data_IF_750466287666
#
_entry.id   IF_750466287666
#
_cell.length_a   1.000
_cell.length_b   1.000
_cell.length_c   1.000
_cell.angle_alpha   90.00
_cell.angle_beta   90.00
_cell.angle_gamma   90.00
#
_symmetry.space_group_name_H-M   'P 1'
#
loop_
_entity.id
_entity.type
_entity.pdbx_description
1 polymer ?
#
# COMPACT_ATOMS: atom_id res chain seq x y z
N UNK A 1 4.20 10.02 3.79
CA UNK A 1 4.09 11.09 4.23
C UNK A 1 4.29 11.88 2.40
N UNK A 2 5.47 11.79 2.48
CA UNK A 2 6.60 12.48 1.44
C UNK A 2 5.88 12.01 -0.15
N UNK A 3 5.45 10.77 -0.45
CA UNK A 3 5.03 10.10 -1.44
C UNK A 3 3.38 10.52 -1.75
N UNK A 4 3.04 11.04 -0.45
CA UNK A 4 1.60 11.69 -0.52
C UNK A 4 1.31 12.90 -1.03
N UNK A 5 2.41 13.77 -0.13
CA UNK A 5 2.72 14.79 -0.98
C UNK A 5 2.93 15.17 -2.69
N UNK A 6 3.81 14.14 -2.85
CA UNK A 6 4.18 14.46 -4.03
C UNK A 6 3.23 14.10 -4.94
N UNK A 7 2.20 13.12 -4.70
CA UNK A 7 0.92 12.73 -5.53
C UNK A 7 0.12 14.01 -5.43
N UNK A 8 0.12 14.47 -4.40
CA UNK A 8 -1.30 15.87 -4.47
C UNK A 8 -0.44 16.95 -5.61
N UNK A 9 0.76 16.89 -5.10
CA UNK A 9 1.52 18.19 -6.43
C UNK A 9 1.56 17.91 -7.59
N UNK A 10 1.58 16.58 -7.99
CA UNK A 10 1.47 15.91 -9.36
C UNK A 10 -0.07 16.02 -9.78
N UNK A 11 -1.00 15.93 -9.14
CA UNK A 11 -2.04 16.02 -9.45
C UNK A 11 -2.81 18.11 -9.73
N UNK A 12 -1.93 18.41 -8.73
CA UNK A 12 -2.11 20.25 -8.89
C UNK A 12 -1.30 20.49 -10.14
N UNK A 13 0.19 20.26 -10.72
CA UNK A 13 0.50 20.50 -11.50
C UNK A 13 -0.01 19.86 -13.48
N UNK A 14 -0.86 19.26 -12.96
CA UNK A 14 -1.60 18.75 -14.21
C UNK A 14 -3.06 19.41 -14.06
N UNK A 15 -3.26 19.83 -13.13
CA UNK A 15 -5.01 20.91 -13.03
C UNK A 15 -4.70 22.62 -13.62
N UNK A 16 -3.29 22.63 -13.07
CA UNK A 16 -2.78 24.36 -13.15
C UNK A 16 -2.21 24.37 -14.47
N UNK A 17 -1.04 23.71 -14.95
CA UNK A 17 -0.84 23.51 -16.30
C UNK A 17 1.25 24.17 -15.60
N UNK A 18 1.72 24.05 -14.28
CA UNK A 18 2.67 24.68 -14.03
C UNK A 18 3.35 23.11 -13.26
N UNK A 19 5.20 23.74 -12.75
CA UNK A 19 5.83 22.98 -12.36
C UNK A 19 5.79 23.08 -10.88
N UNK A 20 5.64 22.37 -9.75
CA UNK A 20 5.59 22.43 -8.56
C UNK A 20 7.04 21.85 -8.65
N UNK A 21 8.02 22.22 -7.47
CA UNK A 21 9.71 21.79 -7.30
C UNK A 21 9.56 21.09 -5.89
N UNK A 22 8.84 22.05 -4.97
CA UNK A 22 9.10 21.40 -3.71
C UNK A 22 7.51 21.82 -2.80
N UNK A 23 7.56 20.60 -1.53
CA UNK A 23 6.17 20.84 -0.58
C UNK A 23 6.56 20.86 0.75
N UNK A 24 6.00 21.29 2.14
CA UNK A 24 6.69 20.99 2.51
C UNK A 24 5.39 20.16 4.00
N UNK A 25 5.65 19.20 4.81
CA UNK A 25 5.25 18.40 5.55
C UNK A 25 5.12 18.99 6.76
N UNK A 26 3.93 19.49 7.34
CA UNK A 26 4.13 20.12 9.25
C UNK A 26 3.78 19.16 9.66
N UNK A 27 4.85 18.67 11.08
CA UNK A 27 4.32 18.14 12.43
C UNK A 27 3.75 19.14 12.92
N UNK A 28 2.37 18.75 13.59
CA UNK A 28 1.72 19.80 14.51
C UNK A 28 2.40 19.66 15.88
N UNK A 29 2.92 18.56 16.84
CA UNK A 29 3.60 18.35 17.99
C UNK A 29 5.08 19.02 17.87
N UNK A 30 5.85 18.57 16.97
CA UNK A 30 7.47 19.98 16.92
C UNK A 30 6.90 21.70 16.50
N UNK A 31 5.79 21.33 16.18
CA UNK A 31 5.35 22.72 15.51
C UNK A 31 6.61 22.94 14.01
N UNK A 32 6.76 22.24 13.56
CA UNK A 32 7.83 22.38 12.61
C UNK A 32 7.51 21.89 11.10
N UNK A 33 7.84 23.11 10.43
CA UNK A 33 7.79 22.55 8.79
C UNK A 33 9.25 21.51 7.85
N UNK A 34 8.53 20.30 7.53
CA UNK A 34 9.87 19.88 6.97
C UNK A 34 9.89 20.41 5.26
N UNK A 35 10.45 20.45 4.89
CA UNK A 35 10.55 20.78 3.43
C UNK A 35 10.93 19.37 2.44
N UNK A 36 10.55 19.12 1.06
CA UNK A 36 10.39 18.13 0.91
C UNK A 36 10.49 18.00 -0.74
N UNK A 37 11.43 18.16 -1.51
CA UNK A 37 12.13 18.42 -2.48
C UNK A 37 11.13 17.17 -3.40
N UNK A 38 10.71 17.18 -4.93
CA UNK A 38 10.08 16.88 -5.48
C UNK A 38 11.09 16.21 -6.41
N UNK A 39 12.02 15.29 -6.48
CA UNK A 39 12.94 14.17 -7.04
C UNK A 39 12.13 13.50 -8.06
N UNK A 40 12.52 13.40 -9.55
CA UNK A 40 12.55 12.54 -9.92
C UNK A 40 12.27 11.24 -9.22
N UNK A 41 13.36 10.40 -8.85
CA UNK A 41 13.17 9.93 -8.02
C UNK A 41 12.07 9.48 -7.35
N UNK A 42 11.17 10.26 -6.70
CA UNK A 42 10.17 10.43 -5.39
C UNK A 42 8.93 10.06 -6.29
N UNK A 43 8.78 10.94 -7.50
CA UNK A 43 7.67 10.94 -8.02
C UNK A 43 7.90 9.77 -9.15
N UNK A 44 8.96 8.98 -9.52
CA UNK A 44 8.79 7.61 -10.40
C UNK A 44 8.45 6.32 -8.71
N UNK A 45 8.41 6.78 -7.78
CA UNK A 45 7.56 5.75 -6.76
C UNK A 45 6.28 6.28 -7.17
N UNK A 46 6.13 7.24 -7.19
CA UNK A 46 4.76 7.95 -6.91
C UNK A 46 3.58 6.78 -7.98
N UNK A 47 4.37 7.21 -9.34
CA UNK A 47 3.79 6.71 -10.47
C UNK A 47 3.76 4.91 -10.28
N UNK A 48 5.41 4.28 -10.11
CA UNK A 48 5.24 2.93 -9.72
C UNK A 48 4.08 2.40 -8.75
N UNK A 49 3.93 3.05 -7.73
CA UNK A 49 2.76 2.26 -6.47
C UNK A 49 1.56 2.69 -7.09
N UNK A 50 1.25 3.54 -7.59
CA UNK A 50 0.01 4.40 -8.16
C UNK A 50 -0.62 3.21 -9.70
N UNK A 51 0.48 2.76 -10.15
CA UNK A 51 0.34 1.79 -11.03
C UNK A 51 0.07 0.28 -10.95
N UNK A 52 0.72 -0.37 -9.53
CA UNK A 52 0.82 -1.25 -9.02
C UNK A 52 -0.70 -1.46 -7.95
N UNK A 53 -1.01 -0.25 -7.61
CA UNK A 53 -2.39 -0.03 -6.84
C UNK A 53 -3.74 -0.25 -8.15
N UNK A 54 -3.42 0.35 -9.18
CA UNK A 54 -5.02 0.21 -9.97
C UNK A 54 -4.68 -1.41 -10.64
N UNK A 55 -3.35 -1.58 -11.06
CA UNK A 55 -3.76 -3.56 -11.07
C UNK A 55 -4.13 -4.06 -10.54
N UNK A 56 -3.98 -4.17 -9.41
CA UNK A 56 -4.39 -5.08 -8.06
C UNK A 56 -6.04 -4.58 -8.03
N UNK A 57 -6.36 -3.85 -7.56
CA UNK A 57 -7.80 -3.22 -8.11
C UNK A 57 -8.53 -4.17 -9.17
N UNK A 58 -7.98 -3.57 -10.38
CA UNK A 58 -8.56 -4.12 -11.78
C UNK A 58 -8.21 -5.81 -11.34
N UNK A 59 -7.43 -6.52 -11.71
CA UNK A 59 -7.63 -8.08 -11.17
C UNK A 59 -8.79 -8.38 -9.88
N UNK A 60 -9.05 -7.39 -9.58
CA UNK A 60 -10.18 -7.98 -8.42
C UNK A 60 -9.03 -8.67 -6.79
N UNK A 61 -7.65 -8.87 -7.16
CA UNK A 61 -6.61 -9.56 -6.58
C UNK A 61 -6.67 -8.56 -4.89
N UNK A 62 -6.30 -9.40 -3.99
CA UNK A 62 -5.89 -8.86 -2.85
C UNK A 62 -4.38 -9.35 -2.76
N UNK A 63 -3.58 -8.75 -2.64
CA UNK A 63 -2.05 -8.85 -2.12
C UNK A 63 -1.77 -9.74 -0.76
N UNK A 64 -0.82 -10.81 -0.58
CA UNK A 64 -0.53 -11.56 0.70
C UNK A 64 -0.12 -10.27 1.20
N UNK A 65 -0.34 -10.38 2.65
CA UNK A 65 -0.37 -9.17 3.86
C UNK A 65 1.04 -10.53 4.44
N UNK A 66 2.14 -9.75 4.75
CA UNK A 66 2.90 -9.49 5.81
C UNK A 66 2.97 -9.03 7.07
N UNK A 67 2.81 -10.31 7.70
CA UNK A 67 2.15 -9.77 9.74
C UNK A 67 3.61 -9.01 10.26
N UNK A 68 3.04 -7.79 10.12
CA UNK A 68 3.81 -7.00 11.42
C UNK A 68 3.25 -6.31 12.35
N UNK A 69 4.40 -5.32 13.37
CA UNK A 69 3.24 -4.98 14.79
C UNK A 69 2.20 -3.84 14.26
N UNK A 70 2.62 -3.92 13.26
CA UNK A 70 1.48 -1.90 12.51
C UNK A 70 0.27 -2.86 12.81
N UNK A 71 -0.13 -4.16 12.06
CA UNK A 71 -1.56 -4.90 12.03
C UNK A 71 -2.47 -4.69 13.33
N UNK A 72 -1.72 -4.37 14.38
CA UNK A 72 -2.41 -4.39 15.41
C UNK A 72 -2.97 -2.66 15.42
N UNK A 73 -2.61 -1.58 15.19
CA UNK A 73 -3.35 -0.85 15.00
C UNK A 73 -3.58 -0.65 13.51
N UNK A 74 -3.94 -1.34 12.92
CA UNK A 74 -4.70 -1.28 11.89
C UNK A 74 -6.27 -1.24 11.71
N UNK A 75 -6.88 -0.62 10.84
CA UNK A 75 -8.09 -0.33 10.53
C UNK A 75 -9.00 -1.49 10.35
N UNK A 76 -8.49 -2.08 9.53
CA UNK A 76 -9.12 -3.32 9.04
C UNK A 76 -8.82 -4.78 9.57
N UNK A 77 -8.12 -4.67 10.67
CA UNK A 77 -7.98 -5.67 11.52
C UNK A 77 -8.69 -7.03 11.45
N UNK A 78 -9.95 -7.03 12.10
CA UNK A 78 -11.03 -7.56 12.33
C UNK A 78 -11.71 -8.09 11.10
N UNK A 79 -11.30 -7.49 9.64
CA UNK A 79 -11.81 -8.01 8.59
C UNK A 79 -10.79 -8.64 7.69
N UNK A 80 -9.27 -8.22 7.96
CA UNK A 80 -8.22 -9.52 7.48
C UNK A 80 -8.16 -10.56 8.41
N UNK A 81 -8.21 -11.86 7.48
CA UNK A 81 -7.93 -13.11 8.04
C UNK A 81 -6.29 -13.85 7.34
N UNK A 82 -5.37 -13.08 7.79
CA UNK A 82 -3.96 -13.36 7.76
C UNK A 82 -3.83 -15.38 8.20
N UNK A 83 -4.53 -15.51 9.41
CA UNK A 83 -4.38 -16.92 9.62
C UNK A 83 -4.36 -17.65 8.24
N UNK A 84 -5.65 -17.34 7.67
CA UNK A 84 -6.21 -18.20 6.54
C UNK A 84 -4.64 -18.98 5.89
N UNK A 85 -4.21 -17.95 5.26
CA UNK A 85 -2.66 -18.11 4.66
C UNK A 85 -1.60 -18.91 4.86
N UNK A 86 -1.78 -19.48 6.22
CA UNK A 86 -1.23 -20.42 6.84
C UNK A 86 -2.00 -21.94 6.75
N UNK A 87 -3.24 -22.10 6.82
CA UNK A 87 -4.30 -23.25 6.30
C UNK A 87 -3.51 -24.20 5.47
N UNK A 88 -3.67 -25.13 5.53
CA UNK A 88 -3.76 -26.57 4.71
C UNK A 88 -4.55 -26.21 3.44
N UNK A 89 -4.18 -26.34 2.32
CA UNK A 89 -4.86 -26.33 0.84
C UNK A 89 -6.33 -27.35 1.52
N UNK A 90 -7.21 -26.85 0.88
CA UNK A 90 -8.60 -27.48 1.27
C UNK A 90 -8.70 -28.81 0.33
N UNK A 91 -8.11 -28.93 -0.56
CA UNK A 91 -7.95 -29.98 -1.62
C UNK A 91 -7.08 -31.07 -0.62
N UNK A 92 -6.12 -30.79 -0.48
CA UNK A 92 -5.11 -31.54 0.64
C UNK A 92 -6.04 -32.21 2.06
N UNK A 93 -6.78 -31.56 2.69
CA UNK A 93 -7.46 -31.70 3.59
C UNK A 93 -8.37 -33.29 3.05
N UNK A 94 -9.19 -32.50 2.10
CA UNK A 94 -10.00 -33.57 1.48
C UNK A 94 -9.61 -34.68 1.16
N UNK A 95 -8.23 -34.80 0.72
CA UNK A 95 -7.94 -36.10 0.04
C UNK A 95 -7.49 -36.85 1.62
N UNK A 96 -6.91 -36.22 2.40
CA UNK A 96 -7.09 -37.23 3.99
C UNK A 96 -7.84 -37.78 4.95
N UNK A 97 -8.56 -36.61 4.68
CA UNK A 97 -10.29 -37.01 5.54
C UNK A 97 -10.97 -38.06 4.43
N UNK A 98 -10.77 -38.17 3.12
CA UNK A 98 -11.33 -39.83 1.82
C UNK A 98 -10.14 -41.01 2.45
N UNK A 99 -9.22 -40.84 3.30
CA UNK A 99 -8.31 -41.98 3.13
C UNK A 99 -7.19 -42.07 2.09
N UNK A 100 -7.14 -41.10 0.91
CA UNK A 100 -6.71 -41.02 -0.04
C UNK A 100 -5.04 -40.89 0.42
N UNK A 101 -4.44 -41.89 0.89
CA UNK A 101 -3.01 -41.42 0.93
C UNK A 101 -2.06 -41.53 -0.11
N UNK A 102 -1.07 -41.17 -0.59
CA UNK A 102 -0.45 -40.64 -1.89
C UNK A 102 -0.01 -42.77 -1.93
#
# INVERSE_FOLDING_TARGET
DTLQLCAQAMCLESMLCCDIPEGALYYGEIRRRERVSFTPELRAGVRELLAEMHELYRRGYTPRVKPTRSCNACSLKELCLPKLMKSRAVSAYLRAAMGESP
#
